data_IF_103558522231
#
_entry.id   IF_103558522231
#
_cell.length_a   1.000
_cell.length_b   1.000
_cell.length_c   1.000
_cell.angle_alpha   90.00
_cell.angle_beta   90.00
_cell.angle_gamma   90.00
#
_symmetry.space_group_name_H-M   'P 1'
#
loop_
_entity.id
_entity.type
_entity.pdbx_description
1 polymer ?
#
# COMPACT_ATOMS: atom_id res chain seq x y z
N UNK A 1 -37.70 25.57 -66.50
CA UNK A 1 -36.59 24.87 -66.68
C UNK A 1 -36.11 25.09 -65.56
N UNK A 2 -36.52 23.74 -64.54
CA UNK A 2 -35.71 24.43 -63.32
C UNK A 2 -34.33 23.01 -62.84
N UNK A 3 -33.49 24.16 -62.82
CA UNK A 3 -32.00 23.24 -62.77
C UNK A 3 -31.48 22.90 -61.25
N UNK A 4 -31.66 21.79 -60.99
CA UNK A 4 -31.46 21.34 -59.69
C UNK A 4 -30.20 21.15 -59.42
N UNK A 5 -29.42 22.34 -58.42
CA UNK A 5 -28.35 22.03 -57.65
C UNK A 5 -28.54 20.66 -56.66
N UNK A 6 -27.10 19.79 -57.24
CA UNK A 6 -26.77 18.29 -56.39
C UNK A 6 -26.09 19.72 -55.27
N UNK A 7 -26.24 18.83 -54.33
CA UNK A 7 -25.80 19.26 -52.25
C UNK A 7 -24.57 18.21 -52.57
N UNK A 8 -23.30 18.65 -53.05
CA UNK A 8 -21.97 17.89 -53.25
C UNK A 8 -21.31 18.28 -51.79
N UNK A 9 -21.46 19.72 -51.32
CA UNK A 9 -21.15 19.53 -50.40
C UNK A 9 -20.98 18.73 -49.03
N UNK A 10 -22.28 17.94 -48.67
CA UNK A 10 -22.46 16.97 -47.95
C UNK A 10 -22.27 16.10 -47.95
N UNK A 11 -21.70 15.31 -49.07
CA UNK A 11 -21.05 14.18 -48.89
C UNK A 11 -19.84 14.36 -49.20
N UNK A 12 -19.38 14.90 -49.06
CA UNK A 12 -17.60 15.55 -48.86
C UNK A 12 -17.80 15.59 -47.23
N UNK A 13 -18.76 16.33 -46.24
CA UNK A 13 -18.75 15.93 -44.95
C UNK A 13 -18.52 15.05 -44.35
N UNK A 14 -19.44 13.83 -44.64
CA UNK A 14 -19.84 12.87 -44.37
C UNK A 14 -18.54 11.76 -44.41
N UNK A 15 -17.82 12.14 -45.73
CA UNK A 15 -16.89 11.37 -46.11
C UNK A 15 -15.78 11.65 -45.11
N UNK A 16 -15.49 12.87 -44.43
CA UNK A 16 -14.18 13.04 -44.12
C UNK A 16 -14.60 12.77 -42.13
N UNK A 17 -15.71 12.68 -41.74
CA UNK A 17 -16.08 12.58 -40.32
C UNK A 17 -15.66 10.65 -40.40
N UNK A 18 -16.27 10.04 -41.42
CA UNK A 18 -16.11 8.35 -41.50
C UNK A 18 -14.79 8.55 -41.37
N UNK A 19 -13.86 8.85 -42.14
CA UNK A 19 -11.99 9.01 -42.42
C UNK A 19 -11.64 8.85 -40.72
N UNK A 20 -12.30 9.64 -40.17
CA UNK A 20 -11.85 10.46 -38.91
C UNK A 20 -12.10 9.59 -37.78
N UNK A 21 -13.10 8.72 -37.80
CA UNK A 21 -13.64 8.09 -36.66
C UNK A 21 -12.72 6.58 -37.04
N UNK A 22 -12.56 6.39 -38.26
CA UNK A 22 -11.50 5.02 -38.74
C UNK A 22 -10.51 5.02 -38.41
N UNK A 23 -9.67 6.40 -38.34
CA UNK A 23 -8.43 6.83 -37.57
C UNK A 23 -8.64 6.51 -36.44
N UNK A 24 -9.51 6.67 -35.46
CA UNK A 24 -9.78 6.77 -34.02
C UNK A 24 -9.46 5.33 -33.37
N UNK A 25 -9.85 4.42 -34.28
CA UNK A 25 -10.03 3.01 -33.78
C UNK A 25 -8.63 2.16 -34.21
N UNK A 26 -7.61 2.40 -34.59
CA UNK A 26 -5.79 2.25 -34.85
C UNK A 26 -5.50 2.03 -33.31
N UNK A 27 -6.06 1.37 -32.59
CA UNK A 27 -5.26 1.03 -31.15
C UNK A 27 -3.50 0.55 -31.35
N UNK A 28 -2.90 1.22 -31.38
CA UNK A 28 -1.47 1.84 -31.35
C UNK A 28 -1.13 0.61 -30.87
N UNK A 29 -1.18 -1.06 -31.57
CA UNK A 29 -0.25 -1.90 -30.71
C UNK A 29 1.09 -1.01 -30.16
N UNK A 30 1.01 -1.20 -29.12
CA UNK A 30 2.51 -0.71 -28.68
C UNK A 30 3.32 -1.93 -28.66
N UNK A 31 3.91 -2.09 -29.16
CA UNK A 31 5.35 -3.56 -29.54
C UNK A 31 5.97 -3.16 -28.02
N UNK A 32 5.70 -4.45 -27.61
CA UNK A 32 6.56 -4.75 -26.35
C UNK A 32 7.99 -4.91 -26.44
N UNK A 33 8.86 -3.96 -26.63
CA UNK A 33 10.46 -4.06 -26.28
C UNK A 33 10.83 -4.81 -25.44
N UNK A 34 11.07 -6.45 -25.49
CA UNK A 34 11.25 -6.66 -24.64
C UNK A 34 13.54 -6.54 -24.46
N UNK A 35 14.34 -6.07 -23.72
CA UNK A 35 15.39 -5.98 -23.76
C UNK A 35 15.85 -7.62 -22.78
N UNK A 36 16.53 -8.51 -23.14
CA UNK A 36 17.00 -9.19 -22.06
C UNK A 36 18.55 -8.64 -21.81
N UNK A 37 18.98 -8.29 -20.70
CA UNK A 37 20.09 -8.15 -19.93
C UNK A 37 20.50 -9.13 -19.38
N UNK A 38 21.29 -9.66 -19.02
CA UNK A 38 22.56 -10.49 -18.57
C UNK A 38 22.53 -10.28 -16.96
N UNK A 39 22.36 -9.18 -16.40
CA UNK A 39 22.43 -9.06 -15.44
C UNK A 39 21.81 -7.28 -15.12
N UNK A 40 20.16 -7.34 -13.79
CA UNK A 40 19.88 -5.68 -14.03
C UNK A 40 20.49 -4.83 -13.42
N UNK A 41 20.22 -3.88 -13.94
CA UNK A 41 21.02 -2.47 -13.11
C UNK A 41 21.04 -2.44 -11.77
N UNK A 42 22.21 -2.23 -10.96
CA UNK A 42 22.44 -2.68 -10.02
C UNK A 42 22.36 -0.59 -8.98
N UNK A 43 22.33 0.31 -10.02
CA UNK A 43 22.88 1.69 -10.00
C UNK A 43 21.13 2.25 -10.34
N UNK A 44 20.09 2.01 -10.63
CA UNK A 44 18.75 2.08 -11.03
C UNK A 44 17.95 2.29 -9.61
N UNK A 45 17.30 3.68 -9.77
CA UNK A 45 16.80 3.64 -8.12
C UNK A 45 15.54 3.94 -8.51
N UNK A 46 14.39 3.58 -7.62
CA UNK A 46 12.93 3.52 -7.63
C UNK A 46 12.99 5.26 -6.80
N UNK A 47 11.45 5.52 -6.56
CA UNK A 47 11.03 6.96 -5.99
C UNK A 47 10.91 6.40 -5.02
N UNK A 48 11.05 5.06 -3.83
CA UNK A 48 10.30 4.47 -2.45
C UNK A 48 11.99 3.99 -2.38
N UNK A 49 12.87 3.48 -3.18
CA UNK A 49 13.83 2.60 -2.41
C UNK A 49 15.46 3.01 -2.86
N UNK A 50 16.09 3.06 -2.11
CA UNK A 50 17.61 3.44 -2.89
C UNK A 50 18.38 2.09 -2.54
N UNK A 51 19.40 1.53 -3.51
CA UNK A 51 19.90 0.51 -3.50
C UNK A 51 21.35 0.88 -2.08
N UNK A 52 21.58 -0.30 -1.76
CA UNK A 52 22.91 -0.28 -0.94
C UNK A 52 23.89 0.72 -0.98
N UNK A 53 24.12 1.80 0.12
CA UNK A 53 25.61 2.55 0.36
C UNK A 53 26.69 1.79 0.34
N UNK A 54 27.30 2.11 -0.48
CA UNK A 54 29.47 1.82 0.52
C UNK A 54 29.13 1.83 1.85
N UNK A 55 29.93 0.71 2.47
CA UNK A 55 30.73 -0.11 2.11
C UNK A 55 29.85 -1.59 1.51
N UNK A 56 28.72 -1.72 1.76
CA UNK A 56 27.59 -2.47 1.41
C UNK A 56 27.96 -3.14 0.05
N UNK A 57 27.59 -4.43 -0.41
CA UNK A 57 27.43 -4.74 -1.71
C UNK A 57 25.84 -4.36 -2.04
N UNK A 58 25.88 -4.11 -3.70
CA UNK A 58 24.93 -3.47 -3.82
C UNK A 58 23.91 -4.86 -3.83
N UNK A 59 22.54 -4.45 -4.08
CA UNK A 59 21.62 -5.48 -4.19
C UNK A 59 21.18 -6.31 -5.73
N UNK A 60 21.10 -7.68 -5.55
CA UNK A 60 20.90 -7.55 -7.08
C UNK A 60 19.69 -7.61 -7.62
N UNK A 61 18.62 -7.34 -6.59
CA UNK A 61 17.42 -6.80 -6.90
C UNK A 61 16.96 -5.89 -6.22
N UNK A 62 16.20 -5.03 -6.62
CA UNK A 62 15.24 -3.76 -6.03
C UNK A 62 13.65 -3.74 -5.89
N UNK A 63 13.24 -3.57 -4.31
CA UNK A 63 12.09 -3.79 -4.47
C UNK A 63 10.78 -2.99 -5.22
N UNK A 64 10.03 -3.03 -6.05
CA UNK A 64 9.09 -2.42 -6.40
C UNK A 64 8.03 -1.94 -5.70
N UNK A 65 7.70 -0.95 -5.50
CA UNK A 65 6.61 -0.38 -4.55
C UNK A 65 5.14 -1.01 -4.79
N UNK A 66 4.20 -1.19 -3.89
CA UNK A 66 3.30 -1.89 -3.82
C UNK A 66 2.22 -1.26 -5.28
N UNK A 67 1.61 -2.35 -5.78
CA UNK A 67 0.88 -1.47 -7.13
C UNK A 67 1.28 -1.14 -8.46
N UNK A 68 2.60 -1.29 -8.06
CA UNK A 68 3.24 -1.40 -9.43
C UNK A 68 3.07 -1.78 -10.12
N UNK A 69 2.83 -3.31 -9.74
CA UNK A 69 2.41 -4.56 -10.93
C UNK A 69 0.93 -4.85 -11.20
N UNK A 70 -0.03 -4.56 -12.11
CA UNK A 70 -1.12 -4.93 -11.83
C UNK A 70 -1.04 -6.49 -12.35
N UNK A 71 -1.66 -7.43 -11.76
CA UNK A 71 -2.12 -8.68 -12.18
C UNK A 71 -3.11 -9.01 -13.05
N UNK A 72 -2.85 -9.78 -14.16
CA UNK A 72 -3.84 -10.29 -14.90
C UNK A 72 -4.60 -11.43 -14.81
N UNK A 73 -5.44 -12.19 -16.44
CA UNK A 73 -5.34 -13.61 -16.34
C UNK A 73 -5.90 -14.41 -14.67
N UNK A 74 -5.13 -15.06 -14.76
CA UNK A 74 -6.04 -16.56 -13.64
C UNK A 74 -4.94 -15.54 -12.07
N UNK A 75 -4.16 -14.31 -12.09
CA UNK A 75 -3.57 -14.17 -10.85
C UNK A 75 -4.85 -12.78 -10.34
N UNK A 76 -5.41 -12.25 -11.49
CA UNK A 76 -6.29 -11.18 -11.04
C UNK A 76 -7.66 -11.91 -10.28
N UNK A 77 -8.27 -12.85 -10.80
CA UNK A 77 -8.94 -13.53 -10.89
C UNK A 77 -9.11 -14.23 -8.87
N UNK A 78 -8.18 -15.03 -8.61
CA UNK A 78 -7.69 -15.05 -7.55
C UNK A 78 -7.55 -13.94 -6.56
N UNK A 79 -6.84 -12.81 -6.58
CA UNK A 79 -7.26 -11.93 -6.13
C UNK A 79 -8.26 -10.99 -5.77
N UNK A 80 -9.59 -11.12 -6.86
CA UNK A 80 -10.58 -10.85 -6.60
C UNK A 80 -11.60 -11.86 -5.82
N UNK A 81 -10.91 -13.08 -6.13
CA UNK A 81 -11.61 -14.06 -4.77
C UNK A 81 -11.10 -13.66 -3.20
N UNK A 82 -10.15 -13.45 -2.97
CA UNK A 82 -9.66 -12.74 -1.63
C UNK A 82 -10.59 -11.33 -1.57
N UNK A 83 -11.09 -10.64 -2.22
CA UNK A 83 -11.42 -9.19 -2.00
C UNK A 83 -12.72 -9.72 -1.96
N UNK A 84 -13.90 -10.48 -2.72
CA UNK A 84 -15.07 -10.89 -2.14
C UNK A 84 -15.14 -12.43 -1.00
N UNK A 85 -14.03 -12.86 -0.58
CA UNK A 85 -13.82 -13.69 0.34
C UNK A 85 -13.22 -12.94 1.42
N UNK A 86 -12.94 -14.53 2.58
CA UNK A 86 -12.42 -13.82 3.77
C UNK A 86 -11.58 -12.30 4.09
N UNK A 87 -10.60 -12.18 3.11
CA UNK A 87 -9.94 -11.09 3.28
C UNK A 87 -10.54 -9.70 3.10
N UNK A 88 -11.25 -9.53 2.14
CA UNK A 88 -12.46 -8.46 1.45
C UNK A 88 -13.17 -8.37 2.82
N UNK A 89 -13.78 -9.65 3.82
CA UNK A 89 -15.13 -9.56 4.55
C UNK A 89 -15.07 -9.53 5.93
N UNK A 90 -13.58 -10.17 6.56
CA UNK A 90 -13.01 -9.81 8.05
C UNK A 90 -13.79 -8.92 8.57
N UNK A 91 -13.41 -7.97 8.33
CA UNK A 91 -13.53 -6.45 8.97
C UNK A 91 -15.61 -6.50 9.32
N UNK A 92 -16.36 -7.08 8.63
CA UNK A 92 -17.37 -7.09 8.95
C UNK A 92 -17.95 -8.20 9.73
N UNK A 93 -17.19 -9.14 9.96
CA UNK A 93 -17.56 -10.28 10.41
C UNK A 93 -16.79 -10.97 12.14
N UNK A 94 -15.45 -10.18 12.06
CA UNK A 94 -14.32 -10.21 13.29
C UNK A 94 -14.68 -9.61 14.49
N UNK A 95 -14.94 -9.81 15.78
CA UNK A 95 -15.08 -9.15 16.71
C UNK A 95 -13.95 -8.06 16.90
N UNK A 96 -12.45 -8.86 16.60
CA UNK A 96 -11.23 -7.95 16.71
C UNK A 96 -11.08 -6.74 15.69
N UNK A 97 -11.82 -7.03 14.66
CA UNK A 97 -11.57 -5.51 13.79
C UNK A 97 -13.44 -4.98 13.60
N UNK A 98 -13.81 -5.04 14.78
CA UNK A 98 -15.09 -3.75 14.80
C UNK A 98 -14.42 -2.49 15.32
N UNK A 99 -15.36 -1.43 15.43
CA UNK A 99 -14.30 -0.09 15.20
C UNK A 99 -15.03 0.39 16.07
N UNK A 100 -16.34 -0.50 17.16
CA UNK A 100 -16.61 0.55 18.59
C UNK A 100 -15.20 -0.19 19.32
N UNK A 101 -14.76 0.26 20.00
CA UNK A 101 -13.66 0.47 21.40
C UNK A 101 -12.30 -0.19 20.78
N UNK A 102 -12.30 -0.35 19.38
CA UNK A 102 -10.96 -0.71 19.03
C UNK A 102 -9.97 -0.08 19.35
N UNK A 103 -8.68 -0.67 20.10
CA UNK A 103 -7.23 0.30 20.44
C UNK A 103 -6.45 1.00 19.38
N UNK A 104 -6.81 0.60 18.47
CA UNK A 104 -6.03 1.50 17.05
C UNK A 104 -6.87 3.03 16.84
N UNK A 105 -8.43 2.82 16.82
CA UNK A 105 -8.89 3.69 16.70
C UNK A 105 -9.76 4.63 17.69
N UNK A 106 -8.97 4.03 18.47
CA UNK A 106 -9.69 5.33 20.57
C UNK A 106 -9.06 4.98 21.47
N UNK A 107 -8.12 5.76 22.36
CA UNK A 107 -7.54 5.89 23.22
C UNK A 107 -8.02 5.61 24.18
N UNK A 108 -8.33 4.28 24.00
CA UNK A 108 -9.70 3.65 25.65
C UNK A 108 -9.91 1.94 25.27
N UNK A 109 -9.36 2.17 23.80
CA UNK A 109 -10.30 0.96 23.29
C UNK A 109 -9.18 -0.58 23.92
N UNK A 110 -9.75 -1.54 23.83
CA UNK A 110 -9.82 -3.15 24.57
C UNK A 110 -9.42 -4.00 23.41
N UNK A 111 -9.63 -4.19 22.30
CA UNK A 111 -9.51 -5.04 21.18
C UNK A 111 -8.45 -4.33 20.34
N UNK A 112 -8.75 -5.50 19.25
CA UNK A 112 -7.98 -5.41 17.76
C UNK A 112 -6.28 -4.97 17.78
N UNK A 113 -5.36 -5.15 18.73
CA UNK A 113 -3.67 -4.73 19.51
C UNK A 113 -3.09 -5.63 17.92
N UNK A 114 -3.15 -6.93 17.61
CA UNK A 114 -2.47 -7.14 16.67
C UNK A 114 -2.98 -7.97 15.80
N UNK A 115 -4.53 -8.27 16.22
CA UNK A 115 -5.56 -8.45 14.44
C UNK A 115 -5.73 -7.22 13.71
N UNK A 116 -5.65 -6.25 14.12
CA UNK A 116 -6.19 -5.07 12.90
C UNK A 116 -4.42 -5.26 11.43
N UNK A 117 -3.85 -4.78 12.31
CA UNK A 117 -2.17 -4.84 11.93
C UNK A 117 -1.54 -5.97 10.73
N UNK A 118 -2.32 -7.26 11.30
CA UNK A 118 -2.16 -8.76 10.72
C UNK A 118 -3.24 -8.43 9.07
N UNK A 119 -4.58 -7.97 9.62
CA UNK A 119 -5.48 -7.92 8.55
C UNK A 119 -5.44 -6.77 7.85
N UNK A 120 -4.92 -6.01 8.19
CA UNK A 120 -4.67 -4.48 7.37
C UNK A 120 -3.53 -4.89 6.56
N UNK A 121 -2.32 -5.22 6.65
CA UNK A 121 -1.31 -5.87 5.92
C UNK A 121 -1.63 -6.59 4.37
N UNK A 122 -2.52 -7.65 4.79
CA UNK A 122 -3.15 -8.23 3.30
C UNK A 122 -4.01 -7.29 2.98
N UNK A 123 -4.85 -6.90 3.51
CA UNK A 123 -6.55 -6.27 3.03
C UNK A 123 -5.80 -4.39 2.47
N UNK A 124 -4.89 -3.82 2.95
CA UNK A 124 -4.20 -2.92 2.53
C UNK A 124 -3.48 -3.31 1.01
N UNK A 125 -2.79 -4.26 1.09
CA UNK A 125 -1.89 -4.16 -0.17
C UNK A 125 -2.89 -4.65 -1.15
N UNK A 126 -4.27 -5.86 -0.90
CA UNK A 126 -4.94 -6.32 -1.62
C UNK A 126 -5.75 -5.00 -3.14
N UNK A 127 -6.25 -3.84 -1.63
CA UNK A 127 -6.58 -2.79 -2.06
C UNK A 127 -6.14 -1.87 -2.71
N UNK A 128 -4.24 -1.64 -2.80
CA UNK A 128 -3.61 -1.04 -3.65
C UNK A 128 -3.26 -1.72 -4.75
N UNK A 129 -3.16 -2.62 -4.69
CA UNK A 129 -3.12 -3.86 -5.95
C UNK A 129 -4.20 -3.76 -7.13
N UNK A 130 -5.51 -3.92 -6.53
CA UNK A 130 -6.56 -3.89 -7.45
C UNK A 130 -7.02 -2.50 -7.58
N UNK A 131 -6.38 -1.40 -7.27
CA UNK A 131 -6.73 -0.08 -7.24
C UNK A 131 -8.47 0.26 -6.61
N UNK A 132 -8.73 -0.36 -5.90
CA UNK A 132 -10.27 -0.54 -5.08
C UNK A 132 -10.21 0.27 -4.30
N UNK A 133 -11.25 1.84 -4.83
CA UNK A 133 -11.24 2.82 -4.36
C UNK A 133 -11.59 2.51 -2.87
N UNK A 134 -13.33 1.63 -2.45
CA UNK A 134 -13.54 1.51 -1.63
C UNK A 134 -12.77 1.10 -0.60
N UNK A 135 -12.31 -0.47 -0.99
CA UNK A 135 -10.49 -0.64 -0.06
C UNK A 135 -9.52 0.39 0.50
N UNK A 136 -9.14 0.58 -0.51
CA UNK A 136 -8.52 1.64 -0.11
C UNK A 136 -8.91 2.82 0.65
N UNK A 137 -10.41 3.35 0.92
CA UNK A 137 -10.37 4.28 1.54
C UNK A 137 -10.95 3.73 3.51
N UNK A 138 -11.11 2.14 3.33
CA UNK A 138 -11.26 1.65 4.58
C UNK A 138 -9.67 1.60 5.08
N UNK A 139 -8.79 1.17 4.42
CA UNK A 139 -7.66 1.11 4.47
C UNK A 139 -7.01 2.98 5.54
N UNK A 140 -7.27 3.69 4.65
CA UNK A 140 -6.99 4.72 5.06
C UNK A 140 -7.26 4.90 6.35
N UNK A 141 -8.53 4.72 6.80
CA UNK A 141 -8.80 4.77 8.13
C UNK A 141 -8.07 4.54 9.11
N UNK A 142 -7.51 3.39 9.09
CA UNK A 142 -6.67 2.61 10.31
C UNK A 142 -5.49 3.30 10.21
N UNK A 143 -4.85 3.66 8.63
CA UNK A 143 -3.64 4.24 8.59
C UNK A 143 -3.86 5.61 9.09
N UNK A 144 -4.68 6.32 8.97
CA UNK A 144 -4.79 7.39 9.87
C UNK A 144 -5.00 7.93 11.13
N UNK A 145 -5.60 6.89 11.55
CA UNK A 145 -5.78 6.32 13.35
C UNK A 145 -4.04 6.11 13.86
N UNK A 146 -2.98 5.43 13.41
CA UNK A 146 -2.11 4.72 13.37
C UNK A 146 -1.02 6.50 13.70
N UNK A 147 -1.38 6.98 12.27
CA UNK A 147 -0.32 8.29 12.03
C UNK A 147 -0.94 9.41 13.25
N UNK A 148 -2.60 9.62 13.84
CA UNK A 148 -2.38 10.65 14.77
C UNK A 148 -2.58 9.40 16.15
N UNK A 149 -2.32 8.62 16.28
CA UNK A 149 -1.89 7.88 17.82
C UNK A 149 -0.69 8.57 17.90
N UNK A 150 0.44 9.28 17.43
CA UNK A 150 1.49 9.50 17.79
C UNK A 150 1.91 10.23 18.84
N UNK A 151 2.20 9.65 20.06
CA UNK A 151 3.00 10.78 21.27
C UNK A 151 3.99 11.66 20.95
N UNK A 152 3.85 12.77 21.60
CA UNK A 152 5.05 13.54 21.30
C UNK A 152 6.67 12.60 21.53
N UNK A 153 6.66 11.86 22.23
CA UNK A 153 8.33 11.50 22.50
C UNK A 153 8.15 10.36 21.06
N UNK A 154 7.47 10.20 20.56
CA UNK A 154 7.38 9.33 19.30
C UNK A 154 6.79 8.03 19.16
N UNK A 155 6.65 7.27 19.95
CA UNK A 155 5.80 6.45 20.58
C UNK A 155 4.47 6.12 19.22
N UNK A 156 4.03 5.16 19.25
CA UNK A 156 2.38 5.80 18.60
C UNK A 156 2.04 4.11 18.52
N UNK A 157 0.36 4.02 18.64
CA UNK A 157 -0.04 2.88 18.77
C UNK A 157 -1.16 2.98 19.78
N UNK A 158 -1.45 1.74 20.06
CA UNK A 158 -2.10 1.33 21.25
C UNK A 158 -1.18 0.69 22.35
N UNK A 159 -1.72 1.23 23.74
CA UNK A 159 -1.38 1.26 24.90
C UNK A 159 -2.37 0.19 26.13
N UNK A 160 -3.70 0.56 26.15
CA UNK A 160 -4.49 0.25 27.02
C UNK A 160 -5.12 -0.90 26.98
N UNK A 161 -5.01 -1.28 25.73
CA UNK A 161 -5.74 -3.28 25.59
C UNK A 161 -4.14 -3.88 26.04
N UNK A 162 -2.78 -3.49 26.71
CA UNK A 162 -2.02 -4.26 26.99
C UNK A 162 -1.69 -3.35 28.68
N UNK A 163 -2.47 -2.85 29.47
CA UNK A 163 -2.60 -2.47 30.73
C UNK A 163 -1.56 -1.41 30.67
N UNK A 164 -1.59 -0.35 29.36
CA UNK A 164 -0.86 0.90 29.64
C UNK A 164 0.60 0.22 29.13
N UNK A 165 1.42 -0.87 28.96
CA UNK A 165 2.31 -1.20 28.54
C UNK A 165 2.62 -0.98 27.14
N UNK A 166 4.05 -0.27 26.81
CA UNK A 166 4.07 0.16 24.99
C UNK A 166 4.81 -1.00 24.40
N UNK A 167 4.37 -1.89 23.64
CA UNK A 167 4.64 -2.60 23.76
C UNK A 167 4.62 -2.57 21.91
N UNK A 168 6.04 -3.46 21.26
CA UNK A 168 6.64 -3.50 19.91
C UNK A 168 6.36 -4.08 18.61
N UNK A 169 5.53 -5.38 19.24
CA UNK A 169 5.27 -6.36 18.55
C UNK A 169 3.98 -6.09 17.57
N UNK A 170 3.03 -5.22 18.06
CA UNK A 170 1.59 -4.77 17.14
C UNK A 170 2.46 -3.98 16.54
N UNK A 171 3.27 -3.02 17.00
CA UNK A 171 3.57 -1.95 15.72
C UNK A 171 4.57 -2.22 14.98
N UNK A 172 5.04 -3.63 15.15
CA UNK A 172 6.18 -4.27 13.63
C UNK A 172 5.24 -4.49 12.92
N UNK A 173 4.44 -4.74 13.28
CA UNK A 173 3.26 -5.48 11.61
C UNK A 173 3.07 -3.78 11.21
N UNK A 174 1.94 -3.18 11.98
CA UNK A 174 1.47 -2.16 11.64
C UNK A 174 2.60 -1.26 10.75
N UNK A 175 3.71 -1.08 11.46
CA UNK A 175 5.21 -0.49 10.26
C UNK A 175 5.47 -1.52 8.44
N UNK A 176 4.85 -2.68 8.77
CA UNK A 176 4.43 -3.28 7.11
C UNK A 176 3.39 -2.33 6.57
N UNK A 177 2.27 -2.14 7.50
CA UNK A 177 1.18 -1.45 6.58
C UNK A 177 1.25 -0.12 6.15
N UNK A 178 2.16 0.92 6.85
CA UNK A 178 2.85 2.23 6.99
C UNK A 178 3.92 2.34 6.00
N UNK A 179 4.57 1.37 5.61
CA UNK A 179 5.61 0.94 4.30
C UNK A 179 4.56 1.04 3.16
N UNK A 180 4.11 0.20 3.35
CA UNK A 180 3.00 -0.57 1.66
C UNK A 180 1.94 1.09 1.53
N UNK A 181 1.65 1.96 2.47
CA UNK A 181 0.65 2.97 2.09
C UNK A 181 1.94 3.70 1.85
N UNK A 182 2.46 4.55 1.99
CA UNK A 182 3.73 5.23 1.49
C UNK A 182 4.22 4.70 0.21
N UNK A 183 4.63 3.72 -0.34
CA UNK A 183 4.74 3.35 -1.67
C UNK A 183 3.90 3.40 -2.61
N UNK A 184 2.64 3.28 -1.91
CA UNK A 184 1.67 3.59 -2.76
C UNK A 184 1.10 5.06 -2.85
N UNK A 185 1.40 5.51 -1.53
CA UNK A 185 0.59 7.09 -1.37
C UNK A 185 1.81 8.54 -1.93
N UNK A 186 2.65 8.35 -1.57
CA UNK A 186 3.75 9.13 -1.30
C UNK A 186 3.61 9.73 0.13
N UNK A 187 2.94 9.50 1.09
CA UNK A 187 2.90 10.58 1.86
C UNK A 187 3.99 10.40 3.06
N UNK A 188 4.50 11.75 3.42
CA UNK A 188 5.28 11.76 3.73
C UNK A 188 5.42 12.09 5.55
N UNK A 189 4.26 12.05 6.09
CA UNK A 189 3.25 11.81 7.60
C UNK A 189 4.38 10.49 7.70
N UNK A 190 3.96 9.29 6.85
CA UNK A 190 4.53 8.17 7.18
C UNK A 190 6.35 8.48 7.78
N UNK A 191 7.15 8.85 6.87
CA UNK A 191 8.32 8.55 7.24
C UNK A 191 8.83 9.45 8.11
N UNK A 192 8.10 10.68 8.97
CA UNK A 192 8.04 11.40 9.96
C UNK A 192 7.66 10.46 11.14
N UNK A 193 6.55 10.20 11.07
CA UNK A 193 6.07 9.04 12.24
C UNK A 193 6.94 7.53 12.48
N UNK A 194 7.36 6.87 11.44
CA UNK A 194 8.66 5.84 11.54
C UNK A 194 9.80 6.34 12.29
N UNK A 195 10.47 7.65 11.44
CA UNK A 195 11.42 8.24 12.15
C UNK A 195 11.49 8.73 13.92
N UNK A 196 10.23 9.04 13.97
CA UNK A 196 10.02 9.46 15.53
C UNK A 196 10.18 8.44 16.38
N UNK A 197 9.40 7.40 15.60
CA UNK A 197 9.11 5.97 16.18
C UNK A 197 10.45 5.22 16.62
N UNK A 198 11.41 5.11 15.38
CA UNK A 198 12.88 4.50 16.13
C UNK A 198 13.78 5.17 16.83
N UNK A 199 13.60 6.75 16.77
CA UNK A 199 14.16 7.89 17.82
C UNK A 199 13.39 7.04 18.87
N UNK A 200 12.12 7.09 19.91
CA UNK A 200 11.63 6.52 20.45
C UNK A 200 12.40 5.25 21.31
N UNK A 201 12.07 4.39 20.31
CA UNK A 201 12.76 2.96 20.69
C UNK A 201 14.34 3.01 21.27
N UNK A 202 15.50 3.97 20.33
CA UNK A 202 16.67 4.16 21.23
C UNK A 202 16.48 4.81 22.21
N UNK A 203 15.41 5.17 23.17
CA UNK A 203 15.26 5.57 24.56
C UNK A 203 14.90 4.64 25.54
N UNK A 204 14.52 3.11 25.07
CA UNK A 204 14.13 2.33 25.68
C UNK A 204 15.37 1.57 26.07
N UNK A 205 15.24 1.56 27.70
CA UNK A 205 16.19 0.52 28.44
C UNK A 205 16.46 -0.47 27.58
N UNK A 206 18.05 -1.13 27.54
CA UNK A 206 18.57 -2.25 27.17
C UNK A 206 17.66 -3.64 27.52
N UNK A 207 17.43 -3.61 28.97
CA UNK A 207 17.01 -4.45 29.90
C UNK A 207 15.29 -4.65 29.70
N UNK A 208 15.00 -3.33 29.01
CA UNK A 208 13.45 -3.00 28.26
C UNK A 208 12.98 -3.38 26.93
N UNK A 209 14.52 -3.28 25.89
CA UNK A 209 14.11 -3.59 24.54
C UNK A 209 13.82 -5.05 24.05
N UNK A 210 12.77 -5.61 23.81
CA UNK A 210 12.18 -6.72 22.83
C UNK A 210 12.53 -7.43 24.23
N UNK A 211 11.77 -7.17 26.05
CA UNK A 211 11.57 -7.96 26.86
C UNK A 211 10.47 -9.02 26.67
N UNK A 212 9.41 -8.65 25.84
CA UNK A 212 8.02 -9.96 25.69
C UNK A 212 8.87 -10.72 24.60
N UNK A 213 7.64 -11.93 24.57
CA UNK A 213 8.40 -13.23 24.30
C UNK A 213 7.68 -12.94 22.51
N UNK A 214 6.61 -12.23 22.29
CA UNK A 214 6.62 -11.92 21.25
C UNK A 214 7.46 -10.74 20.58
N UNK A 215 7.53 -9.89 21.12
CA UNK A 215 8.84 -8.75 20.58
C UNK A 215 10.38 -9.58 20.42
N UNK A 216 10.93 -10.10 21.38
CA UNK A 216 11.69 -10.78 21.31
C UNK A 216 12.12 -11.99 20.09
N UNK A 217 10.85 -12.76 19.96
CA UNK A 217 10.75 -13.79 18.79
C UNK A 217 10.67 -13.30 17.53
N UNK A 218 10.58 -11.89 17.26
CA UNK A 218 10.00 -10.98 16.07
C UNK A 218 10.77 -10.14 15.56
N UNK A 219 11.98 -9.78 16.55
CA UNK A 219 12.82 -8.41 16.48
C UNK A 219 13.28 -8.40 15.42
N UNK A 220 13.89 -9.40 14.21
CA UNK A 220 13.66 -9.25 13.43
C UNK A 220 13.20 -8.46 12.08
N UNK A 221 11.78 -8.32 12.62
CA UNK A 221 11.18 -7.65 12.02
C UNK A 221 10.57 -6.03 12.00
N UNK A 222 11.48 -5.74 13.18
CA UNK A 222 11.48 -4.19 13.62
C UNK A 222 13.22 -3.84 12.97
N UNK A 223 13.69 -5.10 12.82
CA UNK A 223 14.86 -3.98 12.04
C UNK A 223 15.11 -4.09 10.66
N UNK A 224 14.07 -4.85 9.73
CA UNK A 224 13.80 -4.67 8.60
C UNK A 224 12.99 -3.51 8.06
N UNK A 225 12.65 -2.92 8.90
CA UNK A 225 11.80 -1.46 8.39
C UNK A 225 12.45 -0.07 8.19
#
# INVERSE_FOLDING_TARGET
MFKKKRNIGKLLLGSFLIVAVLTACMEEKREMKIDMLSRPGTIDRNVSYQGNRLPLKPLHFIKLPVGTIEPEGWLKKYLLLQKEGLTGKLGEISAWLDKKDNAWLLSGGDHGWEEVPYWLKGYGDLAYILKDSAMIAETKVWIEAAIQSRQPDGFFGPVNERGGKRELWANMVMLWCLQSYYEYSGDKRVLTLMTDYFKWQLTVPDDKFLEDYWENSRGGDNLYR
#
